data_IF_804971982946
#
_entry.id   IF_804971982946
#
_cell.length_a   1.000
_cell.length_b   1.000
_cell.length_c   1.000
_cell.angle_alpha   90.00
_cell.angle_beta   90.00
_cell.angle_gamma   90.00
#
_symmetry.space_group_name_H-M   'P 1'
#
loop_
_entity.id
_entity.type
_entity.pdbx_description
1 polymer ?
#
# COMPACT_ATOMS: atom_id res chain seq x y z
N UNK A 1 11.89 -1.94 33.32
CA UNK A 1 10.55 -2.03 34.00
C UNK A 1 10.26 -3.36 34.40
N UNK A 2 9.06 -3.05 35.36
CA UNK A 2 8.49 -4.34 36.23
C UNK A 2 7.62 -4.77 35.84
N UNK A 3 7.41 -6.30 35.69
CA UNK A 3 6.06 -6.64 35.57
C UNK A 3 4.98 -6.67 36.20
N UNK A 4 4.16 -6.48 35.90
CA UNK A 4 3.01 -6.40 37.14
C UNK A 4 2.45 -8.26 37.24
N UNK A 5 2.03 -8.56 38.15
CA UNK A 5 2.09 -10.25 38.15
C UNK A 5 1.15 -10.78 37.01
N UNK A 6 0.19 -9.70 36.49
CA UNK A 6 -0.32 -10.34 35.85
C UNK A 6 0.15 -10.91 34.29
N UNK A 7 0.89 -9.98 34.02
CA UNK A 7 2.29 -9.58 32.58
C UNK A 7 2.88 -10.79 33.21
N UNK A 8 3.56 -11.47 34.62
CA UNK A 8 4.23 -12.36 34.58
C UNK A 8 3.98 -13.62 34.55
N UNK A 9 2.62 -14.00 34.77
CA UNK A 9 2.24 -15.08 34.65
C UNK A 9 1.73 -15.64 32.92
N UNK A 10 1.22 -14.43 32.17
CA UNK A 10 0.95 -14.62 30.92
C UNK A 10 2.78 -14.89 30.61
N UNK A 11 3.95 -13.87 30.61
CA UNK A 11 4.79 -14.61 30.53
C UNK A 11 4.80 -16.07 30.52
N UNK A 12 5.27 -16.52 31.87
CA UNK A 12 5.24 -17.75 32.42
C UNK A 12 4.96 -19.10 31.46
N UNK A 13 3.17 -18.86 31.47
CA UNK A 13 2.09 -19.94 30.61
C UNK A 13 3.46 -19.48 28.99
N UNK A 14 3.59 -18.70 28.29
CA UNK A 14 4.18 -18.49 26.98
C UNK A 14 5.25 -18.97 26.80
N UNK A 15 6.56 -19.20 27.79
CA UNK A 15 7.83 -19.50 27.98
C UNK A 15 7.62 -21.18 28.33
N UNK A 16 6.50 -21.83 29.26
CA UNK A 16 6.12 -23.12 29.12
C UNK A 16 5.59 -23.47 28.14
N UNK A 17 4.92 -23.18 27.44
CA UNK A 17 3.65 -23.37 26.56
C UNK A 17 5.07 -23.33 25.06
N UNK A 18 6.51 -22.68 24.68
CA UNK A 18 7.39 -22.43 24.11
C UNK A 18 8.32 -23.57 23.97
N UNK A 19 8.25 -24.08 25.71
CA UNK A 19 9.50 -25.48 25.88
C UNK A 19 11.02 -24.64 25.85
N UNK A 20 10.71 -23.46 26.66
CA UNK A 20 12.19 -22.63 26.27
C UNK A 20 12.17 -21.71 27.37
N UNK A 21 13.94 -21.53 27.46
CA UNK A 21 14.09 -20.70 28.78
C UNK A 21 13.20 -19.29 29.02
N UNK A 22 13.30 -18.60 29.42
CA UNK A 22 12.41 -17.08 29.89
C UNK A 22 13.32 -16.36 29.08
N UNK A 23 14.75 -16.44 28.95
CA UNK A 23 15.74 -15.32 28.23
C UNK A 23 15.98 -15.73 26.99
N UNK A 24 15.74 -17.18 26.36
CA UNK A 24 15.89 -17.67 25.27
C UNK A 24 14.47 -17.01 24.46
N UNK A 25 13.49 -17.32 25.09
CA UNK A 25 11.65 -16.54 24.95
C UNK A 25 11.75 -15.32 24.38
N UNK A 26 12.25 -14.72 25.34
CA UNK A 26 12.65 -12.79 25.20
C UNK A 26 13.26 -12.65 24.41
N UNK A 27 14.14 -12.77 24.05
CA UNK A 27 15.68 -12.79 22.56
C UNK A 27 14.45 -12.94 21.59
N UNK A 28 14.40 -14.11 21.82
CA UNK A 28 13.49 -14.75 20.47
C UNK A 28 12.22 -14.51 19.88
N UNK A 29 11.45 -13.26 20.95
CA UNK A 29 10.66 -12.50 20.61
C UNK A 29 10.76 -10.97 20.61
N UNK A 30 11.96 -10.99 20.86
CA UNK A 30 12.43 -9.29 20.98
C UNK A 30 12.91 -9.55 19.10
N UNK A 31 13.75 -10.49 18.97
CA UNK A 31 14.70 -10.47 17.56
C UNK A 31 13.64 -10.08 16.26
N UNK A 32 12.22 -10.95 16.54
CA UNK A 32 11.55 -11.19 15.91
C UNK A 32 10.34 -10.22 15.89
N UNK A 33 10.37 -9.53 16.71
CA UNK A 33 8.88 -8.25 17.07
C UNK A 33 9.41 -7.52 15.80
N UNK A 34 8.43 -7.67 14.70
CA UNK A 34 8.15 -6.50 13.47
C UNK A 34 7.98 -5.26 14.79
N UNK A 35 8.52 -4.49 14.67
CA UNK A 35 8.11 -3.01 15.13
C UNK A 35 7.78 -2.05 13.72
N UNK A 36 6.85 -2.29 13.26
CA UNK A 36 6.86 -0.83 12.39
C UNK A 36 7.24 0.49 12.86
N UNK A 37 8.09 1.60 12.08
CA UNK A 37 8.50 2.59 12.56
C UNK A 37 7.89 3.64 11.52
N UNK A 38 7.67 4.80 12.78
CA UNK A 38 7.11 5.73 12.10
C UNK A 38 7.98 6.06 10.45
N UNK A 39 8.69 6.71 10.28
CA UNK A 39 9.34 6.53 8.88
C UNK A 39 8.47 5.73 7.85
N UNK A 40 8.55 3.97 8.17
CA UNK A 40 7.12 3.11 7.30
C UNK A 40 6.19 3.47 7.72
N UNK A 41 5.52 3.95 8.69
CA UNK A 41 3.79 3.97 8.90
C UNK A 41 3.89 5.26 7.48
N UNK A 42 4.73 6.73 7.71
CA UNK A 42 4.59 7.37 6.68
C UNK A 42 4.49 6.97 5.28
N UNK A 43 5.35 6.59 4.73
CA UNK A 43 5.75 5.99 3.17
C UNK A 43 4.54 5.17 2.80
N UNK A 44 3.52 4.56 4.31
CA UNK A 44 2.59 3.74 4.09
C UNK A 44 1.29 4.71 3.83
N UNK A 45 1.55 5.73 3.81
CA UNK A 45 0.44 7.15 4.24
C UNK A 45 0.35 7.37 3.07
N UNK A 46 1.95 7.69 2.68
CA UNK A 46 1.80 8.28 1.13
C UNK A 46 1.23 7.17 0.00
N UNK A 47 1.70 6.34 -0.12
CA UNK A 47 1.48 5.34 -0.63
C UNK A 47 -0.04 5.04 -0.95
N UNK A 48 -0.83 5.37 -0.24
CA UNK A 48 -2.39 5.03 0.44
C UNK A 48 -2.63 6.23 -0.26
N UNK A 49 -2.38 7.45 -0.05
CA UNK A 49 -2.81 8.70 -0.67
C UNK A 49 -2.91 8.70 -2.35
N UNK A 50 -1.31 8.38 -2.72
CA UNK A 50 -1.22 7.70 -4.37
C UNK A 50 -2.37 6.86 -4.87
N UNK A 51 -2.77 6.27 -3.99
CA UNK A 51 -3.80 4.85 -4.88
C UNK A 51 -5.02 5.93 -4.39
N UNK A 52 -5.34 6.54 -3.34
CA UNK A 52 -6.49 6.99 -3.49
C UNK A 52 -6.62 8.14 -4.62
N UNK A 53 -5.67 8.88 -5.12
CA UNK A 53 -5.57 9.73 -6.30
C UNK A 53 -5.58 8.81 -7.26
N UNK A 54 -5.08 7.71 -7.58
CA UNK A 54 -5.36 6.90 -8.94
C UNK A 54 -6.70 6.77 -9.52
N UNK A 55 -7.46 5.94 -8.09
CA UNK A 55 -8.45 5.48 -8.29
C UNK A 55 -9.37 6.29 -8.41
N UNK A 56 -9.42 7.85 -7.90
CA UNK A 56 -10.68 8.78 -8.71
C UNK A 56 -9.62 9.35 -9.82
N UNK A 57 -8.82 9.49 -10.76
CA UNK A 57 -8.35 9.17 -11.95
C UNK A 57 -9.26 8.42 -12.54
N UNK A 58 -9.54 7.23 -12.55
CA UNK A 58 -9.73 5.93 -13.18
C UNK A 58 -11.10 5.82 -13.05
N UNK A 59 -12.22 6.71 -12.35
CA UNK A 59 -13.35 6.94 -12.29
C UNK A 59 -13.83 8.36 -12.90
N UNK A 60 -12.91 9.05 -12.80
CA UNK A 60 -12.76 10.12 -14.08
C UNK A 60 -13.17 9.52 -15.72
N UNK A 61 -12.01 8.98 -16.04
CA UNK A 61 -11.73 8.36 -17.15
C UNK A 61 -13.33 7.47 -17.72
N UNK A 62 -13.65 6.22 -16.89
CA UNK A 62 -14.68 5.52 -16.91
C UNK A 62 -15.92 6.55 -16.79
N UNK A 63 -16.26 7.86 -16.48
CA UNK A 63 -17.06 8.95 -16.90
C UNK A 63 -17.27 9.28 -17.84
N UNK A 64 -15.46 9.84 -18.26
CA UNK A 64 -15.66 10.67 -20.01
C UNK A 64 -16.07 9.54 -20.90
N UNK A 65 -15.54 7.80 -20.60
CA UNK A 65 -15.74 6.62 -21.85
C UNK A 65 -17.29 6.63 -21.54
N UNK A 66 -17.94 6.54 -20.92
CA UNK A 66 -19.25 6.67 -20.55
C UNK A 66 -20.04 7.97 -21.31
N UNK A 67 -19.32 9.26 -21.21
CA UNK A 67 -20.28 10.33 -22.02
C UNK A 67 -20.11 10.05 -23.43
N UNK A 68 -18.95 9.78 -24.34
CA UNK A 68 -18.45 9.34 -25.07
C UNK A 68 -19.67 8.47 -25.65
N UNK A 69 -20.07 7.37 -24.99
CA UNK A 69 -21.00 6.05 -25.46
C UNK A 69 -22.24 6.44 -25.60
N UNK A 70 -22.52 7.57 -25.00
CA UNK A 70 -23.96 7.70 -24.86
C UNK A 70 -24.02 9.22 -25.84
N UNK A 71 -22.85 9.76 -26.05
CA UNK A 71 -23.21 10.73 -27.14
C UNK A 71 -23.03 10.36 -28.60
N UNK A 72 -22.14 9.05 -28.69
CA UNK A 72 -22.21 8.31 -30.07
C UNK A 72 -23.78 7.27 -29.99
N UNK A 73 -24.63 7.01 -29.42
CA UNK A 73 -25.55 6.03 -29.31
C UNK A 73 -26.58 7.06 -29.59
N UNK A 74 -26.63 8.65 -29.05
CA UNK A 74 -27.51 9.32 -29.27
C UNK A 74 -27.50 10.27 -30.66
N UNK A 75 -26.32 10.51 -31.28
CA UNK A 75 -26.30 11.33 -32.22
C UNK A 75 -25.65 10.05 -33.57
N UNK A 76 -25.37 9.18 -33.31
CA UNK A 76 -24.52 8.23 -34.37
C UNK A 76 -23.59 8.94 -34.96
N UNK A 77 -22.95 9.64 -34.37
CA UNK A 77 -21.63 10.27 -34.70
C UNK A 77 -20.58 9.87 -33.97
N UNK A 78 -19.55 9.39 -34.68
CA UNK A 78 -18.18 8.91 -33.67
C UNK A 78 -17.35 10.51 -33.44
N UNK A 79 -16.85 9.99 -31.97
CA UNK A 79 -16.30 11.85 -31.42
C UNK A 79 -15.19 11.92 -32.50
N UNK A 80 -15.00 13.73 -32.51
CA UNK A 80 -13.74 14.06 -33.37
C UNK A 80 -12.27 13.98 -32.78
N UNK A 81 -11.47 13.91 -33.67
CA UNK A 81 -10.32 13.32 -33.26
C UNK A 81 -9.49 14.34 -31.73
N UNK A 82 -9.66 15.24 -31.44
CA UNK A 82 -9.71 16.22 -30.16
C UNK A 82 -10.20 15.94 -29.23
N UNK A 83 -11.24 14.82 -29.29
CA UNK A 83 -11.58 14.21 -27.93
C UNK A 83 -11.58 12.88 -27.92
N UNK A 84 -10.91 12.04 -28.69
CA UNK A 84 -10.21 11.01 -28.66
C UNK A 84 -8.84 10.95 -28.36
N UNK A 85 -7.80 12.43 -28.87
CA UNK A 85 -6.39 12.81 -28.65
C UNK A 85 -6.50 13.14 -26.91
N UNK A 86 -7.36 13.43 -26.39
CA UNK A 86 -7.59 14.29 -25.19
C UNK A 86 -7.90 13.20 -23.94
N UNK A 87 -8.48 11.79 -24.05
CA UNK A 87 -9.11 10.75 -23.58
C UNK A 87 -7.94 9.88 -23.82
N UNK A 88 -7.19 10.00 -24.30
CA UNK A 88 -5.75 9.22 -24.90
C UNK A 88 -4.36 9.27 -24.09
N UNK A 89 -4.60 11.25 -24.05
CA UNK A 89 -3.78 11.74 -23.04
C UNK A 89 -3.84 11.24 -21.60
N UNK A 90 -5.18 11.85 -21.16
CA UNK A 90 -5.66 11.47 -20.11
C UNK A 90 -4.96 10.13 -19.40
N UNK A 91 -5.57 9.32 -20.41
CA UNK A 91 -5.28 7.33 -20.32
C UNK A 91 -3.74 7.38 -20.01
N UNK A 92 -2.60 7.71 -21.00
CA UNK A 92 -1.45 7.91 -20.73
C UNK A 92 -1.06 8.44 -19.34
N UNK A 93 -1.23 9.35 -19.02
CA UNK A 93 -1.14 10.37 -17.72
C UNK A 93 -1.18 9.02 -16.75
N UNK A 94 -2.75 8.47 -17.27
CA UNK A 94 -2.64 8.00 -16.08
C UNK A 94 -1.89 6.42 -15.41
N UNK A 95 -1.63 6.07 -16.82
CA UNK A 95 -0.44 4.92 -17.17
C UNK A 95 1.03 5.08 -16.00
N UNK A 96 1.55 6.35 -16.45
CA UNK A 96 2.74 6.93 -15.71
C UNK A 96 2.34 7.10 -14.59
N UNK A 97 1.44 7.76 -13.90
CA UNK A 97 1.20 7.74 -12.45
C UNK A 97 0.89 6.10 -11.95
N UNK A 98 0.15 4.94 -12.55
CA UNK A 98 0.47 3.99 -12.22
C UNK A 98 2.11 3.41 -11.98
N UNK A 99 3.08 3.66 -12.84
CA UNK A 99 3.70 3.27 -13.19
C UNK A 99 4.91 3.95 -11.80
N UNK A 100 4.59 5.03 -11.58
CA UNK A 100 5.47 5.56 -10.06
C UNK A 100 4.77 5.14 -8.95
N UNK A 101 3.62 4.59 -8.50
CA UNK A 101 3.03 3.92 -7.39
C UNK A 101 3.46 2.46 -7.83
N UNK A 102 3.91 1.85 -8.38
CA UNK A 102 4.31 0.71 -9.21
C UNK A 102 5.53 0.48 -8.01
N UNK A 103 6.38 1.15 -9.08
CA UNK A 103 7.74 1.22 -8.29
C UNK A 103 7.67 1.60 -7.09
N UNK A 104 7.22 2.61 -6.32
CA UNK A 104 7.04 2.95 -5.38
C UNK A 104 6.92 2.01 -4.22
N UNK A 105 5.68 1.19 -4.61
CA UNK A 105 5.52 -0.54 -3.19
C UNK A 105 6.82 -1.43 -3.58
N UNK A 106 7.22 -1.11 -5.21
CA UNK A 106 8.42 -2.07 -5.35
C UNK A 106 9.28 -1.63 -4.76
N UNK A 107 9.94 -0.54 -4.54
CA UNK A 107 10.90 0.07 -3.45
C UNK A 107 10.72 -0.22 -1.86
N UNK A 108 9.64 0.22 -1.89
CA UNK A 108 8.93 -0.44 0.11
C UNK A 108 9.28 -1.68 0.34
N UNK A 109 8.69 -2.72 -0.78
CA UNK A 109 8.99 -3.88 -0.30
C UNK A 109 10.35 -4.43 -0.20
N UNK A 110 11.49 -3.66 -1.23
CA UNK A 110 12.95 -4.51 -1.35
C UNK A 110 13.28 -3.69 -0.06
N UNK A 111 13.06 -2.69 0.64
CA UNK A 111 13.68 -2.00 1.50
C UNK A 111 13.36 -2.39 3.15
N UNK A 112 12.17 -3.06 2.80
CA UNK A 112 11.80 -3.99 4.00
C UNK A 112 12.16 -5.53 4.23
N UNK A 113 12.72 -5.87 3.49
CA UNK A 113 13.89 -7.49 2.96
C UNK A 113 14.78 -7.13 3.40
N UNK A 114 15.49 -6.19 3.56
CA UNK A 114 17.03 -5.70 3.34
C UNK A 114 17.52 -5.76 5.52
N UNK A 115 17.67 -7.03 5.72
CA UNK A 115 18.82 -6.76 6.80
C UNK A 115 19.29 -5.26 7.74
N UNK A 116 18.33 -4.98 9.12
CA UNK A 116 18.41 -3.86 9.57
C UNK A 116 19.95 -3.73 9.68
N UNK A 117 20.77 -2.51 9.31
CA UNK A 117 22.58 -3.14 10.01
C UNK A 117 22.75 -2.08 11.16
N UNK A 118 23.13 -3.27 12.34
CA UNK A 118 23.18 -2.66 13.77
C UNK A 118 24.34 -1.77 13.49
#
# INVERSE_FOLDING_TARGET
>A
MRLSPDEYQVLENRVIAAGVTQQAYIINAITNAKIVTSDEIEVLKDISMSLSDLVRQIRGMANNLNQITKFMNSTGVVPGEAVLKEFYKSTNEFRTECDLIWQSIRSSIVNRQKPKKL
#
